data_IF_267797806129
#
_entry.id   IF_267797806129
#
_cell.length_a   1.000
_cell.length_b   1.000
_cell.length_c   1.000
_cell.angle_alpha   90.00
_cell.angle_beta   90.00
_cell.angle_gamma   90.00
#
_symmetry.space_group_name_H-M   'P 1'
#
loop_
_entity.id
_entity.type
_entity.pdbx_description
1 polymer ?
#
# COMPACT_ATOMS: atom_id res chain seq x y z
N UNK A 1 -31.28 9.42 7.98
CA UNK A 1 -30.44 9.30 6.40
C UNK A 1 -30.18 8.51 5.93
N UNK A 2 -30.57 8.07 4.27
CA UNK A 2 -29.92 7.25 3.68
C UNK A 2 -28.08 6.86 3.80
N UNK A 3 -28.09 5.88 3.93
CA UNK A 3 -26.52 5.57 3.83
C UNK A 3 -25.59 6.01 2.34
N UNK A 4 -24.51 6.78 2.35
CA UNK A 4 -24.20 7.10 0.86
C UNK A 4 -23.84 5.83 0.23
N UNK A 5 -24.37 5.95 -1.07
CA UNK A 5 -23.76 4.77 -1.99
C UNK A 5 -22.23 4.82 -1.89
N UNK A 6 -21.79 3.56 -1.97
CA UNK A 6 -20.83 3.02 -2.36
C UNK A 6 -20.53 2.47 -3.92
N UNK A 7 -19.81 3.22 -4.83
CA UNK A 7 -19.46 2.65 -6.10
C UNK A 7 -18.01 2.61 -5.98
N UNK A 8 -17.80 1.29 -6.67
CA UNK A 8 -16.72 0.72 -6.89
C UNK A 8 -16.75 1.34 -8.40
N UNK A 9 -15.39 1.68 -8.74
CA UNK A 9 -14.94 1.81 -10.57
C UNK A 9 -14.61 0.54 -10.51
N UNK A 10 -13.81 0.52 -12.28
CA UNK A 10 -12.78 -0.36 -12.97
C UNK A 10 -11.59 0.02 -12.13
N UNK A 11 -11.52 -1.15 -12.24
CA UNK A 11 -9.76 -0.97 -11.40
C UNK A 11 -8.70 -0.41 -12.20
N UNK A 12 -8.36 0.71 -11.65
CA UNK A 12 -7.49 1.60 -12.17
C UNK A 12 -6.34 1.94 -11.19
N UNK A 13 -4.91 2.59 -11.24
CA UNK A 13 -4.15 3.01 -10.49
C UNK A 13 -4.59 4.41 -10.02
N UNK A 14 -5.04 5.06 -10.59
CA UNK A 14 -5.74 6.67 -10.45
C UNK A 14 -6.98 6.69 -11.23
N UNK A 15 -7.96 7.97 -10.51
CA UNK A 15 -8.90 8.51 -11.37
C UNK A 15 -9.09 9.84 -12.00
N UNK A 16 -9.52 10.78 -12.70
CA UNK A 16 -9.16 11.66 -12.73
C UNK A 16 -10.26 12.87 -12.21
N UNK A 17 -9.90 14.05 -12.26
CA UNK A 17 -10.95 15.07 -11.73
C UNK A 17 -11.99 15.00 -12.72
N UNK A 18 -11.79 14.56 -13.88
CA UNK A 18 -13.13 14.73 -14.83
C UNK A 18 -14.35 13.32 -14.52
N UNK A 19 -13.95 12.62 -13.70
CA UNK A 19 -14.25 11.09 -13.20
C UNK A 19 -14.89 11.56 -11.59
N UNK A 20 -14.23 13.01 -11.21
CA UNK A 20 -15.02 13.42 -9.81
C UNK A 20 -16.18 14.13 -10.16
N UNK A 21 -15.94 15.11 -11.51
CA UNK A 21 -17.41 15.66 -11.55
C UNK A 21 -18.41 15.11 -11.78
N UNK A 22 -18.37 13.82 -12.35
CA UNK A 22 -19.60 13.05 -12.91
C UNK A 22 -20.19 12.31 -11.69
N UNK A 23 -19.48 12.71 -10.61
CA UNK A 23 -20.38 12.68 -8.97
C UNK A 23 -19.93 13.33 -8.24
N UNK A 24 -21.13 14.94 -8.29
CA UNK A 24 -21.32 15.71 -8.01
C UNK A 24 -20.98 15.86 -6.12
N UNK A 25 -20.16 16.56 -5.49
CA UNK A 25 -20.31 15.99 -4.07
C UNK A 25 -19.33 14.40 -3.51
N UNK A 26 -19.05 14.05 -4.72
CA UNK A 26 -18.13 12.79 -4.24
C UNK A 26 -17.07 12.84 -3.16
N UNK A 27 -16.78 11.69 -2.33
CA UNK A 27 -15.75 11.20 -1.89
C UNK A 27 -15.10 10.32 -2.46
N UNK A 28 -13.98 10.69 -3.18
CA UNK A 28 -12.98 9.66 -3.56
C UNK A 28 -12.01 9.04 -2.38
N UNK A 29 -11.66 7.66 -2.32
CA UNK A 29 -11.78 6.97 -0.98
C UNK A 29 -10.31 6.18 -1.23
N UNK A 30 -9.25 6.07 -0.94
CA UNK A 30 -8.04 5.56 -1.26
C UNK A 30 -7.89 5.44 -2.99
N UNK A 31 -8.11 5.71 -3.55
CA UNK A 31 -7.86 6.39 -4.95
C UNK A 31 -7.06 7.61 -5.20
N UNK A 32 -5.74 7.72 -5.95
CA UNK A 32 -5.27 8.90 -6.57
C UNK A 32 -5.83 9.72 -7.11
N UNK A 33 -6.53 11.05 -7.36
CA UNK A 33 -6.95 11.37 -8.24
C UNK A 33 -5.66 12.12 -8.92
N UNK A 34 -5.58 12.05 -10.30
CA UNK A 34 -4.57 12.49 -10.87
C UNK A 34 -4.24 14.28 -10.99
N UNK A 35 -3.07 14.65 -10.53
CA UNK A 35 -2.67 16.23 -10.06
C UNK A 35 -3.66 16.51 -9.10
N UNK A 36 -4.27 16.06 -8.48
CA UNK A 36 -5.09 16.20 -6.75
C UNK A 36 -3.92 17.52 -6.17
N UNK A 37 -2.74 17.13 -5.85
CA UNK A 37 -1.47 17.93 -5.12
C UNK A 37 -1.15 19.31 -6.28
N UNK A 38 -2.12 19.09 -7.89
CA UNK A 38 -1.63 20.95 -7.94
C UNK A 38 -3.25 21.26 -8.14
N UNK A 39 -3.90 20.74 -8.02
CA UNK A 39 -5.33 21.57 -8.78
C UNK A 39 -6.06 21.45 -7.85
N UNK A 40 -5.79 20.88 -6.53
CA UNK A 40 -6.39 20.36 -5.02
C UNK A 40 -6.44 21.62 -4.02
N UNK A 41 -7.40 22.14 -3.71
CA UNK A 41 -7.20 22.89 -2.08
C UNK A 41 -7.14 21.37 -1.27
N UNK A 42 -5.63 21.83 -0.44
CA UNK A 42 -5.06 20.61 0.50
C UNK A 42 -5.76 20.81 1.84
N UNK A 43 -6.15 19.44 2.38
CA UNK A 43 -6.82 19.34 3.72
C UNK A 43 -6.21 18.32 4.73
N UNK A 44 -6.43 18.30 6.07
CA UNK A 44 -5.45 17.41 6.80
C UNK A 44 -6.08 15.82 6.78
N UNK A 45 -7.16 15.74 5.64
CA UNK A 45 -6.80 14.47 4.84
C UNK A 45 -6.79 14.15 3.62
N UNK A 46 -6.30 15.21 3.22
CA UNK A 46 -6.29 15.20 1.65
C UNK A 46 -6.34 15.92 0.86
N UNK A 47 -7.45 16.13 -0.10
CA UNK A 47 -7.71 17.31 -0.87
C UNK A 47 -9.36 17.93 -1.25
N UNK A 48 -9.39 18.83 -1.26
CA UNK A 48 -10.98 19.05 -1.99
C UNK A 48 -10.84 19.64 -3.72
N UNK A 49 -11.73 19.49 -4.15
CA UNK A 49 -11.30 19.38 -5.68
C UNK A 49 -12.75 20.21 -6.11
N UNK A 50 -12.50 20.83 -7.22
CA UNK A 50 -14.09 20.71 -8.07
C UNK A 50 -14.82 19.47 -8.29
N UNK A 51 -15.38 19.31 -7.48
CA UNK A 51 -16.67 18.02 -7.55
C UNK A 51 -17.14 17.06 -6.30
N UNK A 52 -16.09 17.48 -5.48
CA UNK A 52 -15.73 16.46 -4.18
C UNK A 52 -14.23 16.86 -2.94
N UNK A 53 -14.49 15.59 -2.52
CA UNK A 53 -12.96 15.54 -1.80
C UNK A 53 -12.14 14.17 -2.21
N UNK A 54 -11.14 14.15 -1.88
CA UNK A 54 -10.33 13.00 -2.06
C UNK A 54 -9.42 12.48 -0.67
N UNK A 55 -9.76 11.45 -0.50
CA UNK A 55 -9.08 11.09 1.54
C UNK A 55 -8.32 9.83 0.75
N UNK A 56 -7.16 10.34 0.91
CA UNK A 56 -6.26 9.41 -0.13
C UNK A 56 -4.74 9.83 -0.01
N UNK A 57 -3.88 8.61 -0.11
CA UNK A 57 -2.44 8.65 1.31
C UNK A 57 -1.73 8.35 0.15
N UNK A 58 -2.03 8.82 -1.25
CA UNK A 58 -1.59 8.07 -2.57
C UNK A 58 -0.20 9.51 -3.06
N UNK A 59 -0.67 10.76 -2.79
CA UNK A 59 -0.68 11.27 -3.76
C UNK A 59 0.96 12.08 -3.49
N UNK A 60 1.42 12.21 -4.27
CA UNK A 60 3.02 12.30 -4.69
C UNK A 60 3.89 13.43 -3.64
N UNK A 61 3.14 13.68 -2.23
CA UNK A 61 3.90 14.93 -1.36
C UNK A 61 4.42 14.87 -0.11
N UNK A 62 5.19 15.47 -0.04
CA UNK A 62 6.14 15.07 1.13
C UNK A 62 5.24 14.70 2.53
N UNK A 63 4.06 15.34 2.63
CA UNK A 63 2.68 15.68 3.63
C UNK A 63 2.92 13.79 3.94
N UNK A 64 2.42 12.74 2.62
CA UNK A 64 1.91 11.61 2.27
C UNK A 64 3.21 10.90 2.48
N UNK A 65 4.40 11.30 2.40
CA UNK A 65 5.51 10.34 2.33
C UNK A 65 5.81 10.13 4.20
N UNK A 66 5.26 8.98 4.73
CA UNK A 66 5.08 8.50 6.27
C UNK A 66 4.15 7.85 6.23
N UNK A 67 4.33 7.12 7.31
CA UNK A 67 3.25 5.96 7.68
C UNK A 67 2.14 6.30 8.48
N UNK A 68 0.96 6.86 7.37
CA UNK A 68 -0.21 6.92 7.03
C UNK A 68 -1.07 6.18 5.94
N UNK A 69 -2.26 5.84 6.15
CA UNK A 69 -2.94 5.29 5.45
C UNK A 69 -4.71 6.24 5.15
N UNK A 70 -5.00 5.60 4.21
CA UNK A 70 -6.57 6.53 3.71
C UNK A 70 -7.52 6.48 4.89
N UNK A 71 -7.43 5.41 5.38
CA UNK A 71 -8.12 4.94 7.08
C UNK A 71 -7.97 6.15 7.71
N UNK A 72 -6.56 6.59 8.21
CA UNK A 72 -6.18 7.18 9.41
C UNK A 72 -6.68 8.39 8.58
N UNK A 73 -6.73 9.10 7.27
CA UNK A 73 -7.28 10.03 7.18
C UNK A 73 -8.46 10.10 7.23
N UNK A 74 -9.63 9.23 6.63
CA UNK A 74 -10.80 9.00 6.99
C UNK A 74 -11.21 9.20 8.24
N UNK A 75 -10.93 8.62 9.68
CA UNK A 75 -10.67 8.99 11.04
C UNK A 75 -10.73 10.49 10.87
N UNK A 76 -9.56 11.39 10.82
CA UNK A 76 -9.38 12.74 10.93
C UNK A 76 -10.53 13.22 10.11
N UNK A 77 -11.11 13.17 8.60
CA UNK A 77 -12.42 13.47 8.48
C UNK A 77 -13.71 13.53 9.02
N UNK A 78 -13.86 12.68 9.95
CA UNK A 78 -15.04 12.20 10.34
C UNK A 78 -14.67 13.21 11.74
N UNK A 79 -13.94 13.62 12.44
CA UNK A 79 -13.33 13.84 13.35
C UNK A 79 -13.28 15.19 13.28
N UNK A 80 -13.18 16.32 12.18
CA UNK A 80 -13.00 17.79 11.77
C UNK A 80 -14.67 17.97 11.10
N UNK A 81 -15.24 17.08 10.57
CA UNK A 81 -16.38 17.42 9.76
C UNK A 81 -17.86 16.94 10.59
N UNK A 82 -17.73 16.10 11.30
CA UNK A 82 -19.02 15.57 12.30
C UNK A 82 -20.23 15.21 11.57
N UNK A 83 -19.97 14.86 10.08
CA UNK A 83 -21.24 15.31 9.39
C UNK A 83 -20.90 13.86 8.30
N UNK A 84 -21.77 12.98 8.09
CA UNK A 84 -22.04 12.07 6.99
C UNK A 84 -21.93 12.79 5.86
N UNK A 85 -21.45 12.31 4.50
CA UNK A 85 -21.10 12.98 3.50
C UNK A 85 -22.32 12.74 2.71
N UNK A 86 -23.16 13.33 1.76
CA UNK A 86 -24.22 13.15 1.02
C UNK A 86 -24.54 12.67 -0.25
N UNK A 87 -22.93 12.95 -0.93
CA UNK A 87 -22.43 12.37 -2.31
C UNK A 87 -22.15 10.81 -2.13
N UNK A 88 -22.12 10.17 -3.34
CA UNK A 88 -21.03 8.89 -3.40
C UNK A 88 -19.86 8.65 -2.70
N UNK A 89 -19.52 7.43 -2.55
CA UNK A 89 -18.19 6.83 -2.42
C UNK A 89 -17.58 6.56 -3.32
N UNK A 90 -16.19 6.92 -3.90
CA UNK A 90 -15.69 6.49 -4.69
C UNK A 90 -14.52 5.70 -4.89
N UNK A 91 -14.67 4.07 -5.17
CA UNK A 91 -13.81 3.31 -4.96
C UNK A 91 -12.60 3.07 -6.14
N UNK A 92 -11.59 2.39 -6.32
CA UNK A 92 -11.25 1.77 -7.03
C UNK A 92 -10.22 0.40 -7.20
N UNK A 93 -10.34 0.24 -5.68
CA UNK A 93 -9.84 -1.37 -5.62
C UNK A 93 -10.65 -1.57 -3.88
N UNK A 94 -10.13 -2.78 -3.16
CA UNK A 94 -10.91 -3.61 -2.32
C UNK A 94 -10.37 -4.27 -1.47
N UNK A 95 -8.88 -3.87 -1.39
CA UNK A 95 -8.14 -3.54 -0.19
C UNK A 95 -8.64 -3.44 1.20
N UNK A 96 -7.64 -3.29 2.16
CA UNK A 96 -7.65 -3.11 3.59
C UNK A 96 -7.80 -1.47 3.48
N UNK A 97 -7.33 -0.80 2.79
CA UNK A 97 -7.35 0.58 3.14
C UNK A 97 -8.64 0.96 2.64
N UNK A 98 -9.05 0.62 1.37
CA UNK A 98 -10.27 1.21 0.97
C UNK A 98 -11.41 0.33 1.65
N UNK A 99 -11.35 -0.53 1.99
CA UNK A 99 -12.60 -1.37 2.48
C UNK A 99 -13.21 -0.66 3.94
N UNK A 100 -11.88 0.03 4.65
CA UNK A 100 -11.85 0.48 6.06
C UNK A 100 -12.17 1.87 5.54
N UNK A 101 -11.78 2.65 4.78
CA UNK A 101 -11.77 3.85 4.54
C UNK A 101 -13.65 4.16 4.39
N UNK A 102 -13.74 3.17 3.24
CA UNK A 102 -15.14 3.55 2.65
C UNK A 102 -16.46 3.30 3.96
N UNK A 103 -15.78 2.38 4.74
CA UNK A 103 -16.68 1.95 5.66
C UNK A 103 -17.07 2.93 6.74
N UNK A 104 -15.92 3.35 6.76
CA UNK A 104 -15.97 5.01 8.04
C UNK A 104 -16.42 5.78 7.47
N UNK A 105 -16.31 6.68 6.11
CA UNK A 105 -16.92 7.67 6.35
C UNK A 105 -18.66 7.44 5.26
N UNK A 106 -18.44 6.40 5.44
CA UNK A 106 -19.82 5.68 5.10
C UNK A 106 -20.97 5.67 6.20
N UNK A 107 -20.54 5.26 7.53
CA UNK A 107 -20.73 5.05 9.08
C UNK A 107 -21.14 4.30 8.79
N UNK A 108 -20.65 3.25 7.78
CA UNK A 108 -21.30 1.41 7.96
C UNK A 108 -19.98 1.13 9.30
N UNK A 109 -19.02 1.69 9.79
CA UNK A 109 -17.95 1.46 10.53
C UNK A 109 -17.92 2.53 11.89
N UNK A 110 -18.04 2.31 12.63
CA UNK A 110 -18.06 2.95 13.97
C UNK A 110 -16.33 3.73 14.01
N UNK A 111 -15.94 4.88 14.17
CA UNK A 111 -14.65 5.29 13.88
C UNK A 111 -13.74 5.08 15.76
N UNK A 112 -13.24 3.97 15.22
CA UNK A 112 -12.11 3.43 15.40
C UNK A 112 -10.31 3.98 15.48
N UNK A 113 -9.54 3.25 16.03
CA UNK A 113 -7.73 3.67 16.18
C UNK A 113 -7.93 2.02 15.26
N UNK A 114 -8.46 1.45 16.03
CA UNK A 114 -7.87 0.00 15.08
C UNK A 114 -7.99 -0.02 13.53
N UNK A 115 -8.66 0.50 13.07
CA UNK A 115 -8.82 0.65 11.69
C UNK A 115 -7.81 1.08 10.78
N UNK A 116 -7.67 2.28 11.24
CA UNK A 116 -6.33 3.25 10.90
C UNK A 116 -4.89 2.18 11.22
N UNK A 117 -4.98 1.70 12.09
CA UNK A 117 -3.89 0.65 12.41
C UNK A 117 -3.42 -0.48 11.66
N UNK A 118 -4.78 -1.25 11.50
CA UNK A 118 -4.55 -2.27 10.07
C UNK A 118 -4.50 -2.05 8.86
N UNK A 119 -5.15 -1.10 8.75
CA UNK A 119 -4.53 -0.50 7.39
C UNK A 119 -3.21 -0.03 7.24
N UNK A 120 -3.21 0.53 8.16
CA UNK A 120 -0.99 0.74 8.17
C UNK A 120 -0.07 -0.44 7.99
N UNK A 121 -0.65 -1.69 8.91
CA UNK A 121 -0.38 -2.58 9.13
C UNK A 121 -0.87 -3.50 7.41
N UNK A 122 -1.60 -3.31 6.53
CA UNK A 122 -1.54 -3.88 5.42
C UNK A 122 -0.40 -2.92 4.02
N UNK A 123 -0.79 -1.93 4.32
CA UNK A 123 -0.10 -1.13 3.52
C UNK A 123 1.59 -0.24 3.50
N UNK A 124 1.78 0.05 4.65
CA UNK A 124 3.07 -0.44 5.40
C UNK A 124 4.00 -0.86 5.96
N UNK A 125 3.58 -1.64 6.93
CA UNK A 125 4.61 -1.93 7.92
C UNK A 125 4.41 -3.47 8.02
N UNK A 126 3.37 -4.61 7.11
CA UNK A 126 3.37 -5.72 7.29
C UNK A 126 3.41 -6.52 8.09
N UNK A 127 2.96 -5.88 9.85
CA UNK A 127 2.79 -5.95 10.91
C UNK A 127 1.86 -7.23 10.74
N UNK A 128 1.42 -8.48 12.01
CA UNK A 128 0.43 -9.10 11.87
C UNK A 128 -0.41 -8.23 12.41
N UNK A 129 -1.98 -8.44 11.62
CA UNK A 129 -3.34 -7.82 12.38
C UNK A 129 -4.39 -8.80 11.08
N UNK A 130 -5.73 -9.04 12.39
CA UNK A 130 -5.83 -10.16 11.48
C UNK A 130 -7.49 -9.12 10.71
N UNK A 131 -7.80 -7.78 11.01
CA UNK A 131 -8.41 -7.53 9.63
C UNK A 131 -7.59 -6.80 8.56
N UNK A 132 -6.42 -6.48 8.55
CA UNK A 132 -5.49 -6.52 7.38
C UNK A 132 -5.20 -7.81 6.92
N UNK A 133 -5.36 -8.49 7.82
CA UNK A 133 -4.66 -10.07 6.83
C UNK A 133 -6.18 -10.53 6.23
N UNK A 134 -7.07 -10.28 7.25
CA UNK A 134 -8.41 -10.69 6.58
C UNK A 134 -8.86 -10.10 5.10
N UNK A 135 -8.57 -8.63 5.28
CA UNK A 135 -9.36 -7.56 3.90
C UNK A 135 -8.31 -8.04 2.82
N UNK A 136 -6.87 -7.97 2.79
CA UNK A 136 -5.75 -8.41 2.02
C UNK A 136 -5.97 -9.92 1.29
N UNK A 137 -7.09 -10.48 2.05
CA UNK A 137 -6.86 -12.19 1.13
C UNK A 137 -8.01 -11.84 0.29
N UNK A 138 -8.82 -11.34 1.26
CA UNK A 138 -10.26 -11.23 -0.44
C UNK A 138 -10.09 -9.91 -1.11
N UNK A 139 -9.54 -8.93 -1.36
CA UNK A 139 -9.52 -7.95 -1.96
C UNK A 139 -9.57 -8.10 -3.44
N UNK A 140 -9.38 -9.19 -4.15
CA UNK A 140 -9.48 -9.80 -5.53
C UNK A 140 -10.88 -10.20 -5.71
N UNK A 141 -11.80 -10.04 -4.95
CA UNK A 141 -13.23 -10.51 -4.57
C UNK A 141 -14.03 -9.00 -5.56
N UNK A 142 -13.38 -8.02 -5.30
CA UNK A 142 -13.34 -6.72 -5.55
C UNK A 142 -15.77 -6.97 -5.40
N UNK A 143 -15.91 -7.01 -4.05
CA UNK A 143 -17.07 -7.21 -3.24
C UNK A 143 -16.90 -6.40 -1.89
N UNK A 144 -17.12 -5.03 -1.91
CA UNK A 144 -17.62 -4.24 -1.23
C UNK A 144 -18.49 -4.63 -0.03
N UNK A 145 -19.46 -5.17 -0.16
CA UNK A 145 -20.51 -5.54 0.78
C UNK A 145 -20.16 -7.04 1.33
N UNK A 146 -19.34 -7.46 0.59
CA UNK A 146 -19.01 -8.43 0.87
C UNK A 146 -17.61 -9.10 2.03
N UNK A 147 -16.98 -7.76 1.47
CA UNK A 147 -15.58 -7.42 2.53
C UNK A 147 -16.33 -6.86 4.17
N UNK A 148 -17.31 -6.14 3.78
CA UNK A 148 -18.30 -5.46 5.47
C UNK A 148 -18.55 -6.57 5.86
N UNK A 149 -19.31 -7.56 5.39
CA UNK A 149 -19.83 -8.99 6.24
C UNK A 149 -19.06 -9.70 6.90
N UNK A 150 -17.61 -9.98 5.92
CA UNK A 150 -16.33 -10.46 6.41
C UNK A 150 -15.90 -10.27 7.79
N UNK A 151 -15.69 -8.97 7.42
CA UNK A 151 -15.36 -8.01 8.66
C UNK A 151 -16.19 -8.28 10.01
N UNK A 152 -17.60 -7.99 9.72
CA UNK A 152 -18.26 -8.19 11.06
C UNK A 152 -18.54 -9.30 11.95
N UNK A 153 -17.97 -10.44 10.84
CA UNK A 153 -18.15 -11.51 11.54
C UNK A 153 -16.74 -12.05 12.20
N UNK A 154 -15.22 -11.69 11.39
CA UNK A 154 -14.15 -11.77 12.09
C UNK A 154 -14.57 -10.71 13.70
N UNK A 155 -14.52 -9.78 13.92
CA UNK A 155 -15.01 -8.42 14.93
C UNK A 155 -16.43 -9.29 15.91
N UNK A 156 -17.11 -9.61 15.25
CA UNK A 156 -17.90 -10.73 16.15
C UNK A 156 -17.45 -12.18 16.60
N UNK A 157 -16.38 -12.89 16.35
CA UNK A 157 -15.92 -13.67 16.55
C UNK A 157 -16.97 -15.37 16.12
N UNK A 158 -17.28 -14.88 15.21
CA UNK A 158 -18.26 -15.40 14.34
C UNK A 158 -17.21 -16.61 13.26
N UNK A 159 -17.38 -17.19 13.12
CA UNK A 159 -17.01 -18.09 11.49
C UNK A 159 -17.05 -17.56 10.24
N UNK A 160 -15.51 -17.44 9.47
CA UNK A 160 -16.16 -17.22 7.83
C UNK A 160 -16.55 -18.63 7.28
N UNK A 161 -17.21 -18.04 6.22
CA UNK A 161 -17.37 -18.83 5.17
C UNK A 161 -16.15 -19.59 4.74
N UNK A 162 -16.11 -20.85 4.09
CA UNK A 162 -15.65 -21.70 4.06
C UNK A 162 -14.06 -20.94 3.01
N UNK A 163 -15.06 -20.30 1.51
CA UNK A 163 -13.70 -19.64 1.17
C UNK A 163 -12.77 -18.81 1.65
N UNK A 164 -13.60 -18.13 2.08
CA UNK A 164 -12.84 -16.36 3.15
C UNK A 164 -12.03 -16.88 4.08
N UNK A 165 -12.52 -18.08 4.99
CA UNK A 165 -11.38 -18.85 5.66
C UNK A 165 -10.04 -19.37 5.23
N UNK A 166 -10.22 -20.28 3.83
CA UNK A 166 -9.15 -20.75 2.71
C UNK A 166 -8.53 -19.59 2.44
N UNK A 167 -8.59 -18.59 2.18
CA UNK A 167 -8.31 -17.18 1.48
C UNK A 167 -7.70 -16.15 2.84
N UNK A 168 -7.62 -16.24 3.79
CA UNK A 168 -7.00 -15.87 4.72
C UNK A 168 -6.02 -17.09 5.46
N UNK A 169 -6.31 -18.30 5.16
CA UNK A 169 -5.20 -19.36 5.50
C UNK A 169 -3.80 -19.39 4.46
N UNK A 170 -4.14 -18.77 2.97
CA UNK A 170 -3.34 -18.78 2.23
C UNK A 170 -2.31 -17.35 2.73
N UNK A 171 -3.49 -16.71 2.80
CA UNK A 171 -2.36 -15.59 3.52
C UNK A 171 -1.55 -15.34 4.67
N UNK A 172 -2.04 -15.92 6.03
CA UNK A 172 -1.10 -16.91 6.79
C UNK A 172 0.20 -17.35 6.16
N UNK A 173 -0.18 -18.48 5.25
CA UNK A 173 1.02 -19.26 4.79
C UNK A 173 1.89 -18.54 4.21
N UNK A 174 1.13 -17.26 3.76
CA UNK A 174 2.45 -16.07 2.40
C UNK A 174 3.28 -15.69 3.98
N UNK A 175 2.80 -15.25 4.65
CA UNK A 175 3.34 -14.75 5.49
C UNK A 175 4.32 -15.84 6.53
N UNK A 176 3.97 -16.64 7.06
CA UNK A 176 4.81 -17.66 7.66
C UNK A 176 5.67 -17.78 6.93
N UNK A 177 5.58 -18.06 5.49
CA UNK A 177 6.88 -18.02 4.52
C UNK A 177 8.30 -16.73 4.34
N UNK A 178 7.42 -15.90 4.18
CA UNK A 178 8.36 -14.91 4.65
C UNK A 178 8.97 -14.76 5.85
N UNK A 179 8.29 -15.34 7.36
CA UNK A 179 9.20 -15.57 8.64
C UNK A 179 9.77 -16.52 8.57
N UNK A 180 9.77 -17.63 7.74
CA UNK A 180 10.62 -18.74 8.20
C UNK A 180 11.87 -18.59 6.83
N UNK A 181 11.79 -17.69 5.66
CA UNK A 181 12.49 -16.92 5.05
C UNK A 181 14.27 -16.97 5.67
N UNK A 182 13.25 -15.62 6.63
CA UNK A 182 14.03 -14.45 7.71
C UNK A 182 14.38 -15.27 8.73
N UNK A 183 14.02 -16.44 9.31
CA UNK A 183 14.59 -17.19 10.43
C UNK A 183 15.71 -18.29 9.73
N UNK A 184 15.75 -18.60 8.75
CA UNK A 184 16.72 -19.51 8.37
C UNK A 184 17.85 -18.34 7.68
N UNK A 185 18.26 -17.53 7.85
CA UNK A 185 19.22 -16.70 7.30
C UNK A 185 19.14 -16.67 5.76
N UNK A 186 17.81 -16.40 5.38
CA UNK A 186 17.82 -16.20 3.54
C UNK A 186 18.57 -14.86 3.37
N UNK A 187 18.52 -13.69 3.86
CA UNK A 187 18.83 -12.52 3.86
C UNK A 187 20.51 -11.98 3.86
N UNK A 188 20.97 -11.45 3.00
CA UNK A 188 21.90 -10.89 3.53
C UNK A 188 22.06 -9.77 3.50
N UNK A 189 23.07 -9.31 4.44
CA UNK A 189 23.24 -7.63 4.80
C UNK A 189 24.21 -6.78 4.17
N UNK A 190 24.24 -5.97 3.46
CA UNK A 190 25.11 -4.95 2.61
C UNK A 190 24.87 -3.44 3.26
N UNK A 191 25.69 -2.77 4.17
CA UNK A 191 24.81 -1.42 4.85
C UNK A 191 24.05 -1.86 5.30
N UNK A 192 22.85 -0.87 4.90
CA UNK A 192 21.35 -0.81 5.68
C UNK A 192 20.45 -1.66 4.72
N UNK A 193 21.23 -2.46 3.66
CA UNK A 193 20.26 -2.92 2.88
C UNK A 193 20.29 -4.57 3.71
N UNK A 194 18.93 -4.93 3.16
CA UNK A 194 19.24 -6.20 3.25
C UNK A 194 18.13 -6.83 2.32
N UNK A 195 18.54 -8.17 1.58
CA UNK A 195 18.42 -8.70 0.54
C UNK A 195 18.78 -9.37 0.31
N UNK A 196 17.70 -10.45 -0.63
CA UNK A 196 17.76 -12.05 -0.98
C UNK A 196 17.62 -12.38 -2.28
N UNK A 197 17.93 -14.03 -2.81
CA UNK A 197 16.98 -14.00 -4.45
C UNK A 197 16.07 -15.22 -4.06
N UNK A 198 14.89 -15.57 -4.70
CA UNK A 198 14.02 -16.53 -4.89
C UNK A 198 13.93 -17.10 -5.92
N UNK A 199 13.56 -18.78 -5.65
CA UNK A 199 13.43 -19.14 -6.92
C UNK A 199 12.09 -18.88 -7.40
N UNK A 200 11.17 -18.34 -6.64
CA UNK A 200 9.91 -17.97 -7.09
C UNK A 200 9.73 -16.47 -6.32
N UNK A 201 8.59 -15.86 -7.09
CA UNK A 201 8.05 -14.77 -6.29
C UNK A 201 7.67 -14.47 -4.53
N UNK A 202 8.54 -14.29 -3.91
CA UNK A 202 7.81 -13.57 -2.34
C UNK A 202 6.94 -12.83 -2.16
N UNK A 203 6.23 -12.06 -1.13
CA UNK A 203 5.60 -10.98 -1.15
C UNK A 203 6.32 -10.47 -0.33
N UNK A 204 6.99 -9.13 -0.64
CA UNK A 204 7.45 -8.14 0.10
C UNK A 204 6.90 -7.34 1.18
N UNK A 205 5.61 -7.85 1.43
CA UNK A 205 4.81 -6.64 2.02
C UNK A 205 5.38 -6.66 3.59
N UNK A 206 5.02 -8.15 4.03
CA UNK A 206 5.57 -8.75 4.90
C UNK A 206 6.90 -8.25 5.94
N UNK A 207 7.96 -8.24 5.03
CA UNK A 207 9.25 -8.35 5.59
C UNK A 207 9.51 -7.00 6.27
N UNK A 208 9.14 -5.49 5.99
CA UNK A 208 9.51 -4.54 7.12
C UNK A 208 9.54 -5.00 8.42
N UNK A 209 8.40 -5.44 9.07
CA UNK A 209 7.93 -6.28 10.20
C UNK A 209 9.11 -7.25 10.84
N UNK A 210 9.49 -8.36 9.84
CA UNK A 210 10.73 -8.97 9.82
C UNK A 210 11.65 -8.38 9.85
N UNK A 211 12.70 -8.01 9.16
CA UNK A 211 13.39 -7.11 9.59
C UNK A 211 13.56 -5.87 9.49
N UNK A 212 12.99 -5.25 10.98
CA UNK A 212 13.22 -4.41 11.50
C UNK A 212 14.36 -2.77 11.53
N UNK A 213 15.75 -3.33 11.39
CA UNK A 213 16.97 -2.71 11.41
C UNK A 213 17.14 -2.37 9.96
N UNK A 214 16.80 -3.30 8.34
CA UNK A 214 16.72 -2.98 7.38
C UNK A 214 16.52 -1.45 7.18
N UNK A 215 17.18 -0.55 6.25
CA UNK A 215 16.90 0.66 5.84
C UNK A 215 16.23 0.42 4.31
N UNK A 216 16.67 -0.35 3.61
CA UNK A 216 15.55 -1.04 2.32
C UNK A 216 15.76 -2.59 2.55
N UNK A 217 14.54 -3.01 1.85
CA UNK A 217 14.74 -4.75 1.88
C UNK A 217 14.21 -4.79 -0.08
N UNK A 218 15.33 -5.29 -0.37
CA UNK A 218 15.63 -5.73 -1.85
C UNK A 218 15.47 -7.51 -2.10
N UNK A 219 13.83 -7.91 -2.60
CA UNK A 219 13.71 -9.13 -3.01
C UNK A 219 14.45 -9.33 -4.43
N UNK A 220 14.69 -10.65 -4.97
CA UNK A 220 14.21 -10.76 -6.48
C UNK A 220 14.15 -11.98 -6.67
N UNK A 221 13.26 -12.51 -8.07
CA UNK A 221 13.17 -13.75 -8.58
C UNK A 221 13.15 -13.65 -10.13
N UNK A 222 13.11 -14.72 -10.58
CA UNK A 222 13.27 -14.89 -12.32
C UNK A 222 11.66 -14.20 -12.58
N UNK A 223 12.02 -13.22 -14.07
CA UNK A 223 10.47 -12.40 -14.42
C UNK A 223 9.70 -13.39 -14.63
N UNK A 224 8.47 -13.56 -14.36
CA UNK A 224 7.10 -14.62 -15.25
C UNK A 224 7.63 -14.22 -16.76
N UNK A 225 7.71 -13.67 -17.32
CA UNK A 225 7.34 -13.41 -18.57
C UNK A 225 8.66 -13.17 -19.56
N UNK A 226 9.95 -12.53 -18.78
CA UNK A 226 10.75 -12.56 -19.40
C UNK A 226 11.77 -13.74 -18.94
N UNK A 227 12.22 -14.63 -19.00
CA UNK A 227 13.20 -15.41 -18.52
C UNK A 227 14.44 -15.12 -18.35
N UNK A 228 15.35 -14.22 -19.23
CA UNK A 228 16.32 -13.85 -19.12
C UNK A 228 16.91 -12.83 -17.76
N UNK A 229 15.66 -11.99 -17.08
CA UNK A 229 15.23 -11.08 -16.35
C UNK A 229 14.74 -11.61 -14.72
N UNK A 230 14.88 -10.43 -14.26
CA UNK A 230 14.75 -10.24 -12.63
C UNK A 230 13.77 -9.47 -12.30
N UNK A 231 12.36 -9.87 -11.65
CA UNK A 231 11.92 -8.77 -11.29
C UNK A 231 12.08 -8.52 -9.90
N UNK A 232 12.91 -7.19 -9.93
CA UNK A 232 13.35 -7.10 -8.26
C UNK A 232 12.60 -6.34 -7.71
N UNK A 233 11.95 -6.31 -6.69
CA UNK A 233 11.23 -5.58 -5.77
C UNK A 233 12.02 -4.95 -4.77
N UNK A 234 11.97 -3.53 -4.42
CA UNK A 234 12.65 -2.96 -3.03
C UNK A 234 11.25 -1.85 -1.98
N UNK A 235 11.46 -2.68 -1.02
CA UNK A 235 10.66 -2.28 0.12
C UNK A 235 11.32 -1.06 1.41
N UNK A 236 10.78 0.21 1.32
CA UNK A 236 11.34 0.84 2.02
C UNK A 236 10.99 0.12 3.50
N UNK A 237 12.78 -0.10 4.45
CA UNK A 237 12.32 -0.62 5.99
C UNK A 237 11.67 -0.09 6.72
N UNK A 238 12.05 -0.29 7.98
CA UNK A 238 11.81 -0.02 9.21
C UNK A 238 12.42 1.02 9.93
N UNK A 239 13.70 0.67 9.47
CA UNK A 239 14.93 1.33 10.19
C UNK A 239 15.43 2.72 8.86
N UNK A 240 14.69 3.57 8.00
CA UNK A 240 14.79 4.17 7.17
C UNK A 240 14.59 5.27 7.62
N UNK A 241 15.72 6.22 7.97
CA UNK A 241 15.08 7.87 8.46
C UNK A 241 13.65 7.96 7.92
N UNK A 242 12.94 8.94 8.62
CA UNK A 242 11.96 9.90 8.58
C UNK A 242 11.96 10.76 7.17
N UNK A 243 10.66 11.05 6.70
CA UNK A 243 10.92 12.05 5.33
C UNK A 243 11.75 11.32 4.25
N UNK A 244 12.49 10.54 4.21
CA UNK A 244 13.51 9.61 3.45
C UNK A 244 12.34 8.85 2.79
N UNK A 245 12.43 8.65 1.43
CA UNK A 245 11.54 7.70 0.85
C UNK A 245 12.19 6.94 -0.61
N UNK A 246 12.10 6.01 -1.56
CA UNK A 246 12.11 5.49 -2.49
C UNK A 246 12.27 6.12 -3.36
N UNK A 247 11.37 7.24 -3.69
CA UNK A 247 11.28 8.12 -5.06
C UNK A 247 12.69 9.13 -4.60
N UNK A 248 12.71 9.69 -3.06
CA UNK A 248 14.53 10.30 -3.08
C UNK A 248 15.76 9.67 -3.45
N UNK A 249 15.48 8.21 -3.45
CA UNK A 249 17.15 7.79 -3.69
C UNK A 249 17.46 7.83 -5.66
N UNK A 250 16.33 7.93 -6.52
CA UNK A 250 16.72 8.37 -7.83
C UNK A 250 17.13 6.63 -8.46
N UNK A 251 16.14 5.67 -7.55
CA UNK A 251 16.32 4.24 -8.11
C UNK A 251 16.17 4.08 -9.70
N UNK A 252 15.61 4.81 -10.54
CA UNK A 252 15.39 4.80 -11.70
C UNK A 252 17.05 4.97 -12.66
N UNK A 253 17.96 5.90 -12.28
CA UNK A 253 19.33 5.53 -11.77
C UNK A 253 19.80 4.41 -11.89
N UNK A 254 19.76 3.61 -11.12
CA UNK A 254 19.86 2.35 -10.86
C UNK A 254 19.55 1.06 -11.42
N UNK A 255 18.38 1.42 -12.16
CA UNK A 255 17.62 0.79 -13.18
C UNK A 255 16.37 1.10 -14.17
N UNK A 256 16.28 1.81 -14.86
CA UNK A 256 15.55 2.40 -16.03
C UNK A 256 13.98 2.12 -16.09
N UNK A 257 14.11 0.20 -15.66
CA UNK A 257 12.96 -0.40 -15.43
C UNK A 257 12.42 -0.31 -13.79
N UNK A 258 12.98 0.38 -12.67
CA UNK A 258 12.23 0.15 -11.84
C UNK A 258 11.35 1.44 -11.88
N UNK A 259 9.97 1.47 -11.33
CA UNK A 259 9.30 2.00 -10.91
C UNK A 259 8.54 2.10 -9.49
N UNK A 260 8.05 2.83 -8.75
CA UNK A 260 7.29 2.45 -7.68
C UNK A 260 6.55 3.95 -6.72
N UNK A 261 6.40 3.77 -5.56
CA UNK A 261 5.50 4.43 -5.29
C UNK A 261 6.77 4.98 -3.60
N UNK A 262 6.43 5.79 -2.90
CA UNK A 262 7.44 6.39 -1.90
C UNK A 262 8.20 5.40 -0.95
N UNK A 263 7.36 4.13 -0.73
CA UNK A 263 7.63 2.88 0.14
C UNK A 263 7.68 1.42 -0.68
N UNK A 264 8.04 1.88 -2.15
CA UNK A 264 7.68 0.56 -2.50
C UNK A 264 7.99 0.75 -4.13
N UNK A 265 8.46 -0.55 -4.76
CA UNK A 265 8.79 -0.82 -6.17
C UNK A 265 8.70 -1.57 -6.88
N UNK A 266 9.34 -1.67 -7.94
CA UNK A 266 9.39 -3.04 -8.47
C UNK A 266 10.11 -2.34 -10.53
N UNK A 267 10.78 -3.44 -10.83
CA UNK A 267 11.39 -3.51 -12.11
C UNK A 267 10.38 -4.27 -12.57
N UNK A 268 9.55 -5.01 -11.98
CA UNK A 268 8.41 -6.42 -12.78
C UNK A 268 7.83 -5.57 -13.98
N UNK A 269 6.98 -4.31 -13.78
CA UNK A 269 6.43 -3.60 -15.07
C UNK A 269 7.33 -2.54 -16.28
N UNK A 270 8.77 -2.87 -15.61
CA UNK A 270 9.11 -2.31 -17.07
C UNK A 270 10.45 -3.50 -17.58
N UNK A 271 9.36 -4.30 -17.66
CA UNK A 271 10.40 -5.29 -17.87
C UNK A 271 11.37 -6.00 -17.62
N UNK A 272 11.59 -5.71 -16.32
CA UNK A 272 13.00 -6.66 -15.54
C UNK A 272 13.90 -6.41 -15.27
N UNK A 273 14.71 -6.48 -14.47
CA UNK A 273 16.37 -6.60 -14.76
C UNK A 273 17.41 -7.36 -15.41
N UNK A 274 18.22 -7.41 -16.20
CA UNK A 274 19.26 -7.83 -16.70
C UNK A 274 19.94 -8.84 -16.11
N UNK A 275 20.04 -7.76 -14.41
CA UNK A 275 21.02 -8.30 -13.29
C UNK A 275 21.15 -9.11 -12.28
N UNK A 276 21.43 -10.25 -12.13
CA UNK A 276 21.00 -10.65 -10.80
C UNK A 276 20.75 -10.03 -9.55
N UNK A 277 19.76 -10.20 -8.72
CA UNK A 277 19.61 -9.58 -7.29
C UNK A 277 20.85 -9.02 -6.33
N UNK A 278 21.97 -9.72 -6.82
CA UNK A 278 23.47 -9.65 -6.04
C UNK A 278 24.02 -8.08 -6.62
N UNK A 279 24.14 -8.28 -8.12
CA UNK A 279 25.05 -7.39 -8.58
C UNK A 279 24.09 -6.05 -8.73
N UNK A 280 22.39 -6.22 -8.70
CA UNK A 280 21.84 -5.02 -8.59
C UNK A 280 21.94 -3.90 -7.44
N UNK A 281 21.87 -4.75 -6.35
CA UNK A 281 22.21 -4.56 -4.72
C UNK A 281 23.21 -3.90 -4.76
N UNK A 282 24.77 -4.38 -5.55
CA UNK A 282 25.98 -3.83 -4.94
C UNK A 282 25.67 -2.45 -5.83
N UNK A 283 25.19 -2.46 -7.14
CA UNK A 283 24.80 -0.95 -7.93
C UNK A 283 24.15 -0.14 -7.09
N UNK A 284 22.91 -0.03 -6.45
CA UNK A 284 22.37 0.12 -5.56
C UNK A 284 22.91 0.93 -4.19
N UNK A 285 24.13 0.47 -3.47
CA UNK A 285 24.71 0.03 -2.39
C UNK A 285 25.41 1.76 -3.04
N UNK A 286 26.42 1.54 -4.00
CA UNK A 286 27.06 2.22 -4.71
C UNK A 286 26.56 3.60 -5.22
N UNK A 287 25.41 3.75 -5.64
CA UNK A 287 24.48 4.67 -6.02
C UNK A 287 24.23 5.47 -4.74
N UNK A 288 23.82 4.97 -3.47
CA UNK A 288 23.15 5.41 -2.16
C UNK A 288 24.84 5.80 -1.23
N UNK A 289 26.03 5.58 -1.79
CA UNK A 289 27.41 6.18 -1.18
C UNK A 289 27.53 7.08 -1.78
N UNK A 290 27.69 7.26 -3.48
CA UNK A 290 27.56 8.72 -3.88
C UNK A 290 26.93 9.58 -3.67
N UNK A 291 25.23 9.62 -3.40
CA UNK A 291 24.88 10.39 -3.20
C UNK A 291 24.49 11.07 -1.66
N UNK A 292 25.13 10.53 -1.03
CA UNK A 292 25.61 10.56 0.66
C UNK A 292 26.51 11.69 0.66
N UNK A 293 27.18 11.12 0.03
CA UNK A 293 28.59 11.48 -0.52
C UNK A 293 28.42 13.54 -0.93
N UNK A 294 27.39 13.50 -1.82
CA UNK A 294 27.42 14.66 -2.53
C UNK A 294 26.73 15.67 -1.77
N UNK A 295 25.93 15.58 -0.33
CA UNK A 295 25.48 16.12 0.44
C UNK A 295 26.06 17.05 1.40
N UNK A 296 26.97 17.31 1.27
CA UNK A 296 28.06 18.03 2.16
C UNK A 296 28.95 19.50 1.80
#
# INVERSE_FOLDING_TARGET
MTEPPIHLLDETPAITLETMRAYPGALACDCYVAGVETLGVARPWGWSVAGGENIDHHAPVAAMARVVSSANLALRWISERGERPTGPILLTHTDCDSVLTAGLVAGRLAPRARYGEAAVAADHTGAEDPIADLLQAVQHWRDVSRAFELLARLEGGQSLPAEAAAALDARRRTRDRAAAAVARGAFTRTGGVAWASFATEVDGEFLPALLPEATLIVIGSPHPTHPDRWAIKVRRGAAMPAGRTLQDLGLEAVDRAYGGRWNAGSTKRGGGSTEGVEAWVARLVRHLEATAGAGH
#
